data_IF_698635064642
#
_entry.id   IF_698635064642
#
_cell.length_a   1.000
_cell.length_b   1.000
_cell.length_c   1.000
_cell.angle_alpha   90.00
_cell.angle_beta   90.00
_cell.angle_gamma   90.00
#
_symmetry.space_group_name_H-M   'P 1'
#
loop_
_entity.id
_entity.type
_entity.pdbx_description
1 polymer ?
#
# COMPACT_ATOMS: atom_id res chain seq x y z
N UNK A 1 -4.12 -15.65 1.58
CA UNK A 1 -3.34 -15.03 2.01
C UNK A 1 -1.95 -14.99 1.37
N UNK A 2 -1.17 -15.87 1.85
CA UNK A 2 0.77 -15.62 2.00
C UNK A 2 0.76 -16.12 0.32
N UNK A 3 0.28 -17.47 -0.13
CA UNK A 3 0.52 -18.21 -1.41
C UNK A 3 0.07 -17.22 -2.15
N UNK A 4 -1.01 -16.00 -2.39
CA UNK A 4 -0.57 -15.22 -3.64
C UNK A 4 -0.31 -14.18 -3.60
N UNK A 5 0.61 -14.11 -2.11
CA UNK A 5 1.77 -13.31 -2.29
C UNK A 5 2.76 -13.67 -2.87
N UNK A 6 3.19 -14.70 -2.26
CA UNK A 6 4.24 -15.12 -3.25
C UNK A 6 4.54 -15.65 -4.51
N UNK A 7 3.26 -16.37 -5.18
CA UNK A 7 2.77 -16.33 -6.21
C UNK A 7 3.00 -14.82 -7.10
N UNK A 8 2.61 -13.96 -6.48
CA UNK A 8 2.77 -12.54 -7.11
C UNK A 8 3.98 -11.60 -7.12
N UNK A 9 4.75 -12.21 -5.92
CA UNK A 9 6.09 -11.72 -6.23
C UNK A 9 6.72 -12.74 -7.30
N UNK A 10 6.85 -13.61 -7.49
CA UNK A 10 7.13 -14.52 -8.82
C UNK A 10 6.56 -13.81 -9.99
N UNK A 11 5.66 -13.57 -10.13
CA UNK A 11 5.02 -13.04 -11.46
C UNK A 11 4.74 -11.89 -11.08
N UNK A 12 5.91 -10.88 -11.11
CA UNK A 12 6.33 -9.53 -10.77
C UNK A 12 5.49 -8.40 -11.72
N UNK A 13 5.83 -8.64 -12.37
CA UNK A 13 6.14 -8.02 -13.83
C UNK A 13 4.31 -8.37 -14.31
N UNK A 14 3.73 -8.85 -13.68
CA UNK A 14 2.02 -9.19 -14.37
C UNK A 14 0.98 -8.59 -13.41
N UNK A 15 1.55 -7.77 -12.04
CA UNK A 15 1.19 -7.20 -11.08
C UNK A 15 0.58 -5.55 -11.94
N UNK A 16 -0.76 -5.77 -11.87
CA UNK A 16 -1.71 -4.31 -12.58
C UNK A 16 -2.49 -3.32 -10.77
N UNK A 17 -2.32 -2.29 -10.97
CA UNK A 17 -3.62 -1.77 -9.93
C UNK A 17 -4.73 -1.05 -10.59
N UNK A 18 -5.08 -2.48 -11.25
CA UNK A 18 -6.53 -2.63 -11.58
C UNK A 18 -7.73 -3.72 -10.69
N UNK A 19 -8.87 -3.64 -10.72
CA UNK A 19 -10.19 -4.39 -10.13
C UNK A 19 -10.27 -5.89 -11.02
N UNK A 20 -9.94 -5.45 -12.12
CA UNK A 20 -9.89 -7.17 -13.35
C UNK A 20 -8.90 -7.70 -12.53
N UNK A 21 -7.84 -7.04 -12.39
CA UNK A 21 -6.68 -8.20 -12.17
C UNK A 21 -6.83 -8.70 -11.10
N UNK A 22 -7.16 -8.05 -9.61
CA UNK A 22 -7.31 -8.76 -8.44
C UNK A 22 -8.74 -9.62 -8.65
N UNK A 23 -9.65 -9.47 -9.35
CA UNK A 23 -10.77 -10.35 -10.20
C UNK A 23 -9.79 -11.71 -10.57
N UNK A 24 -8.95 -11.78 -11.40
CA UNK A 24 -8.17 -12.68 -11.57
C UNK A 24 -7.35 -13.37 -11.13
N UNK A 25 -6.68 -13.11 -9.71
CA UNK A 25 -6.50 -14.13 -8.80
C UNK A 25 -7.19 -15.18 -8.23
N UNK A 26 -8.62 -14.89 -8.25
CA UNK A 26 -9.80 -15.96 -7.70
C UNK A 26 -10.36 -17.12 -8.35
N UNK A 27 -9.91 -18.00 -8.11
CA UNK A 27 -10.27 -19.29 -8.47
C UNK A 27 -11.69 -19.21 -9.10
N UNK A 28 -11.99 -19.76 -9.85
CA UNK A 28 -13.75 -19.81 -10.63
C UNK A 28 -14.43 -20.35 -9.96
N UNK A 29 -13.88 -21.52 -9.11
CA UNK A 29 -14.49 -22.40 -8.14
C UNK A 29 -15.07 -21.34 -7.33
N UNK A 30 -14.02 -20.50 -6.27
CA UNK A 30 -14.97 -19.77 -5.51
C UNK A 30 -14.97 -18.78 -6.13
N UNK A 31 -15.02 -18.33 -6.87
CA UNK A 31 -16.09 -16.97 -7.70
C UNK A 31 -17.73 -17.93 -7.53
N UNK A 32 -17.77 -18.68 -8.65
CA UNK A 32 -19.03 -19.51 -8.30
C UNK A 32 -19.43 -19.42 -7.15
N UNK A 33 -18.72 -20.25 -6.24
CA UNK A 33 -19.48 -20.59 -4.70
C UNK A 33 -19.51 -19.19 -3.78
N UNK A 34 -19.29 -18.30 -4.28
CA UNK A 34 -19.25 -16.64 -3.29
C UNK A 34 -20.76 -16.58 -4.66
N UNK A 35 -20.58 -16.25 -5.31
CA UNK A 35 -21.85 -15.24 -6.60
C UNK A 35 -23.36 -16.61 -6.32
N UNK A 36 -23.14 -18.01 -5.95
CA UNK A 36 -23.88 -18.48 -5.50
C UNK A 36 -24.45 -18.55 -4.49
N UNK A 37 -23.93 -18.07 -3.56
CA UNK A 37 -24.56 -18.57 -2.09
C UNK A 37 -25.19 -16.89 -1.71
N UNK A 38 -24.79 -15.86 -3.00
CA UNK A 38 -25.44 -14.53 -2.86
C UNK A 38 -26.96 -14.33 -3.62
N UNK A 39 -27.07 -15.57 -4.03
CA UNK A 39 -28.55 -15.43 -4.94
C UNK A 39 -28.91 -15.96 -4.00
N UNK A 40 -29.42 -16.54 -3.40
CA UNK A 40 -29.99 -17.35 -2.29
C UNK A 40 -30.72 -18.75 -2.66
N UNK A 41 -29.80 -19.02 -3.57
CA UNK A 41 -30.22 -20.60 -4.36
C UNK A 41 -29.25 -21.72 -3.97
N UNK A 42 -29.54 -22.66 -3.51
CA UNK A 42 -29.38 -23.64 -2.77
C UNK A 42 -29.05 -23.98 -1.34
N UNK A 43 -29.48 -24.96 -0.35
CA UNK A 43 -29.15 -25.80 0.75
C UNK A 43 -28.15 -26.87 0.06
N UNK A 44 -26.79 -25.88 0.21
CA UNK A 44 -25.51 -26.73 -0.21
C UNK A 44 -25.15 -27.39 1.35
N UNK A 45 -25.67 -28.54 1.77
CA UNK A 45 -25.06 -28.82 3.48
C UNK A 45 -23.48 -29.67 3.04
N UNK A 46 -22.91 -29.25 1.88
CA UNK A 46 -21.63 -29.81 1.10
C UNK A 46 -20.52 -29.01 1.45
N UNK A 47 -20.80 -27.26 1.42
CA UNK A 47 -20.01 -26.67 1.25
C UNK A 47 -19.83 -25.74 2.45
N UNK A 48 -18.66 -25.77 3.18
CA UNK A 48 -18.43 -25.31 3.94
C UNK A 48 -18.55 -23.18 3.63
N UNK A 49 -19.57 -22.58 3.46
CA UNK A 49 -19.52 -21.22 2.94
C UNK A 49 -18.68 -20.27 3.75
N UNK A 50 -18.46 -21.08 5.30
CA UNK A 50 -17.40 -19.56 5.75
C UNK A 50 -15.96 -20.15 5.04
N UNK A 51 -15.94 -21.28 5.26
CA UNK A 51 -14.05 -21.37 4.18
C UNK A 51 -13.85 -20.67 2.81
N UNK A 52 -15.49 -20.75 2.19
CA UNK A 52 -15.21 -20.04 1.14
C UNK A 52 -14.84 -18.78 0.88
N UNK A 53 -15.52 -18.05 1.67
CA UNK A 53 -15.70 -16.63 1.91
C UNK A 53 -14.67 -16.37 2.50
N UNK A 54 -13.85 -16.95 3.47
CA UNK A 54 -12.88 -16.86 4.32
C UNK A 54 -11.90 -16.87 3.25
N UNK A 55 -11.67 -17.80 2.57
CA UNK A 55 -10.58 -18.15 1.37
C UNK A 55 -10.43 -16.71 0.38
N UNK A 56 -11.93 -16.34 0.12
CA UNK A 56 -12.26 -15.25 -0.98
C UNK A 56 -11.63 -14.17 -0.24
N UNK A 57 -11.62 -13.31 1.01
CA UNK A 57 -11.41 -12.06 1.62
C UNK A 57 -9.55 -12.25 1.68
N UNK A 58 -9.20 -13.35 1.97
CA UNK A 58 -7.67 -13.88 1.83
C UNK A 58 -7.06 -13.84 0.99
N UNK A 59 -7.64 -13.90 -0.08
CA UNK A 59 -7.34 -14.48 -1.30
C UNK A 59 -6.95 -12.45 -2.07
N UNK A 60 -8.21 -11.87 -1.97
CA UNK A 60 -8.01 -10.22 -2.21
C UNK A 60 -7.48 -9.79 -1.28
N UNK A 61 -7.20 -9.68 -0.53
CA UNK A 61 -6.17 -8.91 0.82
C UNK A 61 -4.77 -9.63 0.52
N UNK A 62 -4.54 -10.87 -0.10
CA UNK A 62 -3.14 -10.99 -0.56
C UNK A 62 -3.03 -10.20 -1.74
N UNK A 63 -3.68 -9.67 -2.60
CA UNK A 63 -3.25 -9.25 -3.79
C UNK A 63 -3.20 -8.07 -3.62
N UNK A 64 -4.11 -7.64 -2.95
CA UNK A 64 -4.01 -5.90 -1.94
C UNK A 64 -2.20 -5.56 -1.43
N UNK A 65 -1.88 -6.73 -0.88
CA UNK A 65 -0.72 -6.34 -0.09
C UNK A 65 0.39 -6.40 -1.32
N UNK A 66 0.32 -7.29 -2.21
CA UNK A 66 1.23 -7.33 -3.29
C UNK A 66 0.93 -6.11 -4.18
N UNK A 67 0.13 -5.90 -4.85
CA UNK A 67 -0.58 -4.35 -5.25
C UNK A 67 0.93 -3.24 -4.33
N UNK A 68 0.46 -3.42 -3.31
CA UNK A 68 1.29 -2.26 -2.35
C UNK A 68 2.89 -2.62 -1.70
N UNK A 69 3.27 -3.91 -2.54
CA UNK A 69 4.89 -4.17 -2.43
C UNK A 69 5.44 -4.08 -3.75
N UNK A 70 4.67 -3.97 -4.94
CA UNK A 70 4.89 -3.13 -6.17
C UNK A 70 5.16 -1.61 -6.10
N UNK A 71 4.20 -1.34 -5.83
CA UNK A 71 3.73 0.26 -5.60
C UNK A 71 4.46 1.25 -4.45
N UNK A 72 5.62 0.53 -3.73
CA UNK A 72 5.77 1.26 -2.32
C UNK A 72 6.69 2.51 -2.61
N UNK A 73 6.33 3.27 -1.96
CA UNK A 73 6.75 4.74 -2.12
C UNK A 73 6.79 4.88 -3.48
N UNK A 74 5.95 4.66 -4.54
CA UNK A 74 6.08 4.85 -5.94
C UNK A 74 5.33 6.40 -6.11
N UNK A 75 3.98 6.60 -5.06
CA UNK A 75 2.78 7.40 -4.95
C UNK A 75 2.18 7.43 -6.26
N UNK A 76 1.90 6.05 -6.87
CA UNK A 76 0.35 5.85 -7.90
C UNK A 76 -0.64 5.92 -7.46
N UNK A 77 -1.26 7.04 -7.98
CA UNK A 77 -2.85 7.62 -7.77
C UNK A 77 -3.81 6.01 -8.39
N UNK A 78 -3.82 5.39 -9.04
CA UNK A 78 -4.22 4.43 -9.78
C UNK A 78 -4.56 3.12 -8.46
N UNK A 79 -2.82 2.67 -7.90
CA UNK A 79 -3.11 1.90 -6.82
C UNK A 79 -3.83 2.35 -5.11
N UNK A 80 -3.29 3.83 -5.10
CA UNK A 80 -3.59 4.60 -4.11
C UNK A 80 -5.75 4.46 -3.96
N UNK A 81 -6.34 4.70 -4.98
CA UNK A 81 -7.99 4.97 -4.96
C UNK A 81 -8.22 3.47 -5.29
N UNK A 82 -7.47 2.21 -5.81
CA UNK A 82 -7.88 1.52 -5.51
C UNK A 82 -8.01 0.42 -3.71
N UNK A 83 -6.57 0.61 -3.65
CA UNK A 83 -6.52 0.02 -2.25
C UNK A 83 -7.32 0.74 -1.62
N UNK A 84 -7.77 2.13 -1.92
CA UNK A 84 -8.63 3.13 -0.51
C UNK A 84 -10.25 2.64 -0.89
N UNK A 85 -10.62 2.19 -1.83
CA UNK A 85 -11.57 1.86 -2.01
C UNK A 85 -12.32 0.46 -1.72
N UNK A 86 -11.00 -0.74 -1.66
CA UNK A 86 -11.18 -2.08 -1.21
C UNK A 86 -11.43 -2.02 0.67
N UNK A 87 -10.99 -0.32 1.06
CA UNK A 87 -10.59 -0.23 2.49
C UNK A 87 -11.59 -0.13 2.98
N UNK A 88 -12.49 1.42 2.13
CA UNK A 88 -13.87 1.52 2.38
C UNK A 88 -14.64 0.47 2.42
N UNK A 89 -14.69 -0.26 1.40
CA UNK A 89 -15.76 -1.33 1.07
C UNK A 89 -15.61 -2.27 2.41
N UNK A 90 -14.66 -2.64 2.74
CA UNK A 90 -14.34 -3.42 4.01
C UNK A 90 -14.56 -2.96 5.41
N UNK A 91 -14.37 -1.63 5.59
CA UNK A 91 -15.09 -0.80 6.55
C UNK A 91 -16.34 -0.77 6.64
N UNK A 92 -17.40 -0.65 5.23
CA UNK A 92 -18.73 -0.22 5.22
C UNK A 92 -19.18 -1.76 5.49
N UNK A 93 -18.74 -2.73 5.28
CA UNK A 93 -19.18 -4.24 5.82
C UNK A 93 -19.17 -4.37 7.28
N UNK A 94 -18.08 -3.62 8.18
CA UNK A 94 -18.06 -3.53 9.23
C UNK A 94 -19.00 -3.16 9.82
N UNK A 95 -19.74 -1.78 9.46
CA UNK A 95 -20.00 -0.83 10.17
C UNK A 95 -20.87 -0.27 8.83
N UNK A 96 -21.77 -0.02 8.20
CA UNK A 96 -22.56 0.87 7.54
C UNK A 96 -21.91 2.40 7.47
N UNK A 97 -20.78 2.63 6.97
CA UNK A 97 -20.35 4.60 6.69
C UNK A 97 -20.94 4.69 5.24
N UNK A 98 -21.69 6.40 5.72
CA UNK A 98 -22.09 6.81 4.44
C UNK A 98 -21.23 6.74 3.07
N UNK A 99 -20.41 6.32 2.95
CA UNK A 99 -19.73 6.25 1.48
C UNK A 99 -20.13 5.07 0.40
N UNK A 100 -20.91 5.66 0.13
CA UNK A 100 -21.20 4.99 -1.48
C UNK A 100 -20.21 4.76 -2.22
N UNK A 101 -19.75 3.26 -2.45
CA UNK A 101 -18.58 2.77 -3.17
C UNK A 101 -19.53 1.95 -4.22
N UNK A 102 -18.92 1.70 -5.28
CA UNK A 102 -19.36 0.72 -6.56
C UNK A 102 -19.50 -0.50 -6.02
N UNK A 103 -20.24 -1.84 -5.94
CA UNK A 103 -20.24 -2.91 -5.18
C UNK A 103 -19.15 -3.62 -5.92
N UNK A 104 -18.22 -3.43 -5.58
CA UNK A 104 -17.02 -4.50 -6.03
C UNK A 104 -16.53 -6.16 -5.04
N UNK A 105 -17.50 -6.05 -4.06
CA UNK A 105 -17.59 -6.81 -3.45
C UNK A 105 -19.26 -8.03 -2.66
N UNK A 106 -19.27 -9.01 -3.05
CA UNK A 106 -20.62 -9.46 -2.09
C UNK A 106 -21.49 -8.44 -0.43
N UNK A 107 -22.14 -8.30 -0.74
CA UNK A 107 -22.55 -8.15 0.58
C UNK A 107 -22.84 -9.04 1.43
N UNK A 108 -22.98 -8.68 2.55
CA UNK A 108 -23.28 -9.07 3.91
C UNK A 108 -22.18 -10.32 4.66
N UNK A 109 -20.65 -10.05 4.18
CA UNK A 109 -19.30 -11.03 4.62
C UNK A 109 -19.27 -11.16 6.23
N UNK A 110 -19.99 -10.46 7.08
CA UNK A 110 -20.21 -10.98 8.54
C UNK A 110 -21.13 -11.55 8.96
N UNK A 111 -21.79 -12.19 8.09
CA UNK A 111 -22.70 -13.51 8.56
C UNK A 111 -22.02 -14.90 8.02
N UNK A 112 -21.06 -14.61 7.45
CA UNK A 112 -20.03 -15.90 6.82
C UNK A 112 -18.39 -15.95 7.20
N UNK A 113 -18.14 -14.65 8.14
CA UNK A 113 -16.87 -14.76 8.56
C UNK A 113 -16.84 -13.81 9.45
N UNK A 114 -15.81 -14.48 10.42
CA UNK A 114 -15.60 -14.09 11.40
C UNK A 114 -15.17 -12.09 11.84
N UNK A 115 -15.61 -11.46 12.59
CA UNK A 115 -15.10 -10.09 12.48
C UNK A 115 -13.85 -9.84 12.67
N UNK A 116 -13.15 -10.80 13.31
CA UNK A 116 -11.65 -10.27 13.75
C UNK A 116 -10.92 -10.47 12.79
N UNK A 117 -11.00 -11.93 12.04
CA UNK A 117 -10.53 -11.82 10.33
C UNK A 117 -10.87 -11.03 9.39
N UNK A 118 -12.16 -10.44 9.47
CA UNK A 118 -12.32 -9.27 8.29
C UNK A 118 -11.70 -7.89 8.66
N UNK A 119 -11.68 -7.71 10.04
CA UNK A 119 -10.83 -6.33 10.99
C UNK A 119 -9.07 -6.46 10.41
N UNK A 120 -8.87 -7.70 10.45
CA UNK A 120 -7.28 -8.02 10.41
C UNK A 120 -7.22 -7.85 8.75
N UNK A 121 -7.63 -8.06 7.97
CA UNK A 121 -7.94 -7.75 6.35
C UNK A 121 -7.83 -6.39 6.13
N UNK A 122 -8.41 -5.92 6.57
CA UNK A 122 -8.72 -4.57 6.25
C UNK A 122 -7.47 -3.56 6.85
N UNK A 123 -7.15 -4.15 7.89
CA UNK A 123 -5.77 -2.95 8.87
C UNK A 123 -4.48 -3.71 7.91
N UNK A 124 -4.56 -4.77 6.89
CA UNK A 124 -3.53 -5.51 6.57
C UNK A 124 -4.24 -4.55 5.10
N UNK A 125 -4.54 -4.32 4.46
CA UNK A 125 -4.51 -3.33 3.41
C UNK A 125 -4.96 -1.76 3.59
N UNK A 126 -5.09 -1.36 4.71
CA UNK A 126 -5.13 -0.23 4.94
C UNK A 126 -3.03 -0.01 4.86
N UNK A 127 -2.82 -0.97 5.63
CA UNK A 127 -0.96 -0.39 5.84
C UNK A 127 -0.49 -0.98 4.79
N UNK A 128 -1.27 -2.07 3.68
CA UNK A 128 -0.63 -1.51 2.23
C UNK A 128 -0.65 -0.56 1.25
N UNK A 129 -2.10 0.53 1.94
CA UNK A 129 -2.32 1.77 1.08
C UNK A 129 -1.26 2.56 1.45
N UNK A 130 -1.09 2.16 2.83
CA UNK A 130 0.25 3.37 3.61
C UNK A 130 1.66 3.28 3.00
N UNK A 131 1.95 1.98 2.42
CA UNK A 131 3.26 1.83 2.08
C UNK A 131 3.47 2.05 0.24
N UNK A 132 2.09 2.49 -0.16
CA UNK A 132 2.27 2.92 -1.65
C UNK A 132 2.32 4.38 -1.57
N UNK A 133 1.80 5.29 -0.19
CA UNK A 133 2.23 6.35 -0.29
C UNK A 133 2.82 6.90 1.11
N UNK A 134 4.16 5.91 0.93
CA UNK A 134 4.98 5.99 1.68
C UNK A 134 6.02 7.43 1.83
N UNK A 135 5.76 8.09 3.07
CA UNK A 135 6.54 9.94 2.82
C UNK A 135 5.51 10.36 2.65
N UNK A 136 4.95 10.27 1.81
CA UNK A 136 3.97 11.81 0.95
C UNK A 136 3.04 12.29 1.76
N UNK A 137 2.33 12.00 3.15
CA UNK A 137 1.51 12.44 3.95
C UNK A 137 0.55 12.70 3.21
N UNK A 138 0.03 11.85 2.59
CA UNK A 138 -1.40 11.64 1.79
C UNK A 138 -2.58 12.29 2.37
N UNK A 139 -3.44 13.70 2.65
CA UNK A 139 -4.76 13.80 3.37
C UNK A 139 -5.51 12.46 3.67
N UNK A 140 -6.07 12.46 2.46
CA UNK A 140 -6.98 11.19 2.12
C UNK A 140 -6.40 9.95 3.45
N UNK A 141 -5.40 9.02 2.69
CA UNK A 141 -4.77 8.63 3.62
C UNK A 141 -5.14 8.25 5.29
N UNK A 142 -4.90 9.71 5.41
CA UNK A 142 -3.99 9.93 6.77
C UNK A 142 -5.66 9.79 7.60
N UNK A 143 -6.66 10.74 7.13
CA UNK A 143 -7.92 11.04 7.45
C UNK A 143 -8.52 9.58 7.92
N UNK A 144 -8.27 9.06 6.89
CA UNK A 144 -8.74 6.78 6.80
C UNK A 144 -7.94 6.65 8.34
N UNK A 145 -6.71 6.53 7.84
CA UNK A 145 -5.59 5.97 9.22
C UNK A 145 -6.33 6.10 10.76
N UNK A 146 -6.56 7.66 10.74
CA UNK A 146 -6.92 8.35 12.15
C UNK A 146 -8.25 8.03 12.36
N UNK A 147 -9.37 7.41 11.78
CA UNK A 147 -10.62 6.72 11.92
C UNK A 147 -10.15 5.75 12.18
N UNK A 148 -9.78 4.74 11.77
CA UNK A 148 -9.16 3.40 12.27
C UNK A 148 -8.80 3.29 13.75
N UNK A 149 -8.04 4.67 13.53
CA UNK A 149 -7.06 4.64 15.09
C UNK A 149 -8.16 5.18 16.19
N UNK A 150 -9.18 6.03 15.91
CA UNK A 150 -10.05 6.14 17.10
C UNK A 150 -11.16 5.16 17.39
N UNK A 151 -11.27 4.44 16.32
CA UNK A 151 -12.70 3.40 16.01
C UNK A 151 -11.51 2.23 17.18
N UNK A 152 -10.71 1.60 17.46
CA UNK A 152 -10.16 0.44 17.52
C UNK A 152 -10.31 1.30 19.62
N UNK A 153 -9.85 2.23 19.56
CA UNK A 153 -10.31 2.90 20.77
C UNK A 153 -11.52 3.06 21.90
N UNK A 154 -12.62 3.17 20.89
CA UNK A 154 -13.76 3.01 21.37
C UNK A 154 -14.86 2.03 21.50
N UNK A 155 -14.13 0.94 20.69
CA UNK A 155 -15.11 -0.45 20.69
C UNK A 155 -14.77 -1.20 22.10
N UNK A 156 -13.69 -1.03 22.55
CA UNK A 156 -13.21 -1.91 24.28
C UNK A 156 -12.48 -3.27 23.76
N UNK A 157 -12.69 -3.55 22.33
CA UNK A 157 -11.58 -5.00 21.91
C UNK A 157 -10.78 -4.58 21.36
N UNK A 158 -9.31 -3.96 22.02
CA UNK A 158 -8.22 -3.56 21.84
C UNK A 158 -7.41 -4.62 21.57
N UNK A 159 -7.41 -5.41 20.13
CA UNK A 159 -6.39 -6.02 19.60
C UNK A 159 -4.96 -5.63 19.50
N UNK A 160 -3.97 -5.26 20.17
CA UNK A 160 -3.05 -4.91 19.89
C UNK A 160 -2.20 -4.92 19.04
N UNK A 161 -2.24 -5.75 17.91
CA UNK A 161 -1.86 -6.11 16.75
C UNK A 161 -2.34 -5.17 15.59
N UNK A 162 -3.79 -4.71 15.78
CA UNK A 162 -4.58 -4.06 15.14
C UNK A 162 -4.19 -2.36 15.55
N UNK A 163 -3.84 -1.93 16.82
CA UNK A 163 -3.58 -0.81 17.19
C UNK A 163 -2.09 -0.62 16.57
N UNK A 164 -0.96 -1.40 16.36
CA UNK A 164 0.43 -2.10 15.78
C UNK A 164 -0.04 -1.12 14.41
N UNK A 165 -0.28 -2.20 13.74
CA UNK A 165 -0.40 -2.32 12.06
C UNK A 165 -1.38 -0.35 12.03
N UNK A 166 -2.03 -0.26 12.59
CA UNK A 166 -2.40 1.67 12.37
C UNK A 166 -1.55 2.50 12.96
N UNK A 167 -0.99 2.19 13.38
CA UNK A 167 0.16 3.01 14.09
C UNK A 167 1.27 3.08 13.15
N UNK A 168 1.81 1.77 12.97
CA UNK A 168 3.06 1.72 11.92
C UNK A 168 2.76 2.08 10.02
N UNK A 169 1.38 1.87 10.03
CA UNK A 169 0.97 2.74 8.63
C UNK A 169 0.69 4.51 8.78
N UNK A 170 0.91 4.70 9.70
CA UNK A 170 0.58 5.92 9.94
C UNK A 170 2.55 6.42 10.03
N UNK A 171 2.75 5.67 10.71
CA UNK A 171 4.59 6.15 10.63
C UNK A 171 4.85 6.27 9.00
N UNK A 172 4.69 5.01 8.36
CA UNK A 172 4.94 4.91 6.77
C UNK A 172 4.55 6.13 5.94
N UNK A 173 3.25 6.77 6.47
CA UNK A 173 2.94 8.10 5.43
C UNK A 173 3.76 9.48 5.81
N UNK A 174 4.25 9.45 7.51
CA UNK A 174 5.04 10.39 7.49
C UNK A 174 6.54 9.61 7.96
N UNK A 175 7.04 8.63 6.91
CA UNK A 175 8.28 7.97 7.01
C UNK A 175 9.47 9.05 7.50
N UNK A 176 10.35 9.22 8.09
CA UNK A 176 11.49 10.13 8.23
C UNK A 176 10.83 11.55 8.01
N UNK A 177 9.81 11.49 9.11
CA UNK A 177 9.03 13.18 8.72
C UNK A 177 8.67 13.49 6.98
N UNK A 178 8.54 12.92 6.43
CA UNK A 178 8.53 12.96 4.93
C UNK A 178 9.75 13.23 4.35
N UNK A 179 11.15 12.80 5.00
CA UNK A 179 12.03 13.19 4.09
C UNK A 179 12.41 11.32 3.16
N UNK A 180 12.02 10.48 3.97
CA UNK A 180 12.48 9.17 3.18
C UNK A 180 11.51 8.52 3.07
N UNK A 181 11.12 7.51 1.83
CA UNK A 181 10.34 6.41 1.36
C UNK A 181 10.59 5.37 0.71
N UNK A 182 10.23 4.60 0.49
CA UNK A 182 10.27 2.76 0.51
C UNK A 182 11.17 2.86 -1.17
N UNK A 183 12.17 1.65 -0.96
CA UNK A 183 12.57 0.87 -2.56
C UNK A 183 11.95 0.05 -2.52
N UNK A 184 11.92 0.07 -4.34
CA UNK A 184 11.35 -1.54 -4.41
C UNK A 184 12.80 -2.58 -5.33
N UNK A 185 13.92 -2.49 -4.45
CA UNK A 185 15.02 -3.04 -4.59
C UNK A 185 14.42 -4.55 -4.03
N UNK A 186 14.91 -5.76 -4.58
CA UNK A 186 15.12 -6.77 -3.93
C UNK A 186 14.90 -7.28 -2.66
N UNK A 187 16.11 -6.40 -2.24
CA UNK A 187 16.40 -6.47 -0.41
C UNK A 187 15.27 -5.84 0.16
N UNK A 188 15.01 -4.38 -0.64
CA UNK A 188 13.97 -3.64 0.20
C UNK A 188 12.37 -4.29 0.57
N UNK A 189 12.42 -5.42 -0.92
CA UNK A 189 11.28 -5.75 -1.14
C UNK A 189 11.24 -7.17 0.20
N UNK A 190 12.01 -7.69 0.20
CA UNK A 190 12.41 -9.38 1.21
C UNK A 190 12.30 -8.52 2.59
N UNK A 191 12.70 -7.44 2.97
CA UNK A 191 12.79 -6.78 4.18
C UNK A 191 10.98 -6.06 4.77
N UNK A 192 10.34 -5.47 3.68
CA UNK A 192 9.44 -5.32 3.80
C UNK A 192 8.44 -6.54 3.88
N UNK A 193 8.56 -7.54 3.59
CA UNK A 193 7.83 -8.94 3.01
C UNK A 193 8.15 -8.93 4.89
N UNK A 194 9.09 -9.40 5.29
CA UNK A 194 9.28 -10.04 6.58
C UNK A 194 8.40 -8.94 7.53
N UNK A 195 8.47 -7.55 7.39
CA UNK A 195 7.86 -6.19 8.26
C UNK A 195 6.20 -6.40 7.83
N UNK A 196 5.81 -6.40 7.08
CA UNK A 196 4.16 -6.50 6.48
C UNK A 196 3.64 -7.52 6.79
N UNK A 197 4.41 -8.66 7.57
CA UNK A 197 3.90 -10.43 7.47
C UNK A 197 2.20 -10.24 8.23
N UNK A 198 1.32 -10.93 7.23
CA UNK A 198 0.07 -10.60 7.73
C UNK A 198 -0.50 -11.42 9.02
N UNK A 199 -0.09 -11.87 9.56
CA UNK A 199 -0.02 -12.27 11.07
C UNK A 199 0.22 -11.06 12.20
N UNK A 200 -0.77 -10.45 12.65
CA UNK A 200 -0.77 -9.38 13.71
C UNK A 200 -0.96 -9.86 15.17
N UNK A 201 -0.12 -9.68 16.11
CA UNK A 201 0.38 -10.39 17.49
C UNK A 201 -0.64 -10.09 17.91
N UNK A 202 -1.76 -10.68 18.71
CA UNK A 202 -2.42 -10.45 20.20
C UNK A 202 -2.00 -9.68 21.34
N UNK A 203 -1.30 -10.20 21.73
CA UNK A 203 -0.93 -9.26 22.66
C UNK A 203 0.96 -8.47 22.97
N UNK A 204 1.23 -7.72 23.78
CA UNK A 204 2.72 -7.03 23.14
C UNK A 204 3.73 -8.16 23.21
N UNK A 205 3.54 -9.18 24.21
CA UNK A 205 4.46 -10.29 24.33
C UNK A 205 4.42 -11.43 23.64
N UNK A 206 3.45 -11.88 22.41
CA UNK A 206 2.92 -12.37 21.39
C UNK A 206 4.32 -12.51 20.06
N UNK A 207 4.92 -13.73 20.32
CA UNK A 207 5.75 -13.74 18.86
C UNK A 207 5.64 -15.09 18.50
N UNK A 208 4.45 -15.36 18.53
CA UNK A 208 3.96 -17.28 18.18
C UNK A 208 4.03 -17.68 17.00
N UNK A 209 3.68 -16.06 16.43
CA UNK A 209 3.77 -16.29 14.61
C UNK A 209 4.78 -15.81 14.13
N UNK A 210 4.96 -14.73 14.96
CA UNK A 210 5.85 -13.83 13.66
C UNK A 210 6.96 -12.90 14.95
N UNK A 211 8.22 -12.57 15.04
CA UNK A 211 8.88 -12.00 16.03
C UNK A 211 8.35 -10.50 15.83
N UNK A 212 8.42 -9.86 17.01
CA UNK A 212 7.85 -8.46 16.37
C UNK A 212 8.83 -7.49 16.55
N UNK A 213 10.30 -8.17 16.56
CA UNK A 213 11.22 -6.84 16.61
C UNK A 213 11.34 -7.02 14.81
N UNK A 214 11.02 -7.89 13.59
CA UNK A 214 11.10 -8.03 12.23
C UNK A 214 10.36 -7.07 11.59
N UNK A 215 9.34 -6.62 12.50
CA UNK A 215 8.45 -5.15 12.23
C UNK A 215 9.07 -4.04 12.11
N UNK A 216 10.43 -3.74 12.43
CA UNK A 216 11.39 -3.01 12.24
C UNK A 216 12.15 -2.81 11.15
N UNK A 217 12.39 -4.16 10.53
CA UNK A 217 13.23 -4.25 9.72
C UNK A 217 13.01 -3.23 8.17
N UNK A 218 11.73 -2.54 8.29
CA UNK A 218 11.67 -1.92 7.38
C UNK A 218 12.34 -0.49 7.03
N UNK A 219 13.19 -0.68 7.96
CA UNK A 219 14.13 0.65 7.99
C UNK A 219 15.43 0.18 6.76
N UNK A 220 15.68 -1.17 6.40
CA UNK A 220 16.74 -1.55 5.21
C UNK A 220 16.14 -0.98 4.24
N UNK A 221 14.51 -0.80 3.72
CA UNK A 221 13.87 -0.99 2.83
C UNK A 221 13.87 0.52 2.96
N UNK A 222 14.02 1.69 3.50
CA UNK A 222 13.90 3.11 3.71
C UNK A 222 15.23 3.89 2.74
N UNK A 223 14.75 4.42 1.59
CA UNK A 223 15.71 5.30 1.25
C UNK A 223 15.41 7.00 1.10
N UNK A 224 16.91 7.70 1.17
CA UNK A 224 16.38 9.63 1.11
C UNK A 224 15.84 9.50 -0.19
N UNK A 225 14.71 10.52 -0.30
CA UNK A 225 14.31 10.75 -1.65
C UNK A 225 13.69 12.18 -1.57
N UNK A 226 14.26 12.72 -0.61
CA UNK A 226 13.49 14.32 -0.70
C UNK A 226 14.82 15.11 -1.41
N UNK A 227 14.15 15.74 -2.34
CA UNK A 227 14.49 16.96 -2.82
C UNK A 227 14.31 18.21 -2.05
N UNK A 228 15.64 19.09 -1.89
CA UNK A 228 15.15 20.93 -1.08
C UNK A 228 15.59 21.17 -2.01
N UNK A 229 15.89 22.25 -2.58
CA UNK A 229 16.28 23.61 -3.20
C UNK A 229 16.59 24.51 -2.38
N UNK A 230 17.72 24.77 -2.12
CA UNK A 230 18.28 26.08 -1.13
C UNK A 230 18.85 27.20 -2.31
N UNK A 231 18.47 28.25 -1.59
CA UNK A 231 19.05 29.88 -2.73
C UNK A 231 20.48 30.20 -1.99
N UNK A 232 21.20 30.38 -3.02
CA UNK A 232 22.49 30.35 -3.19
C UNK A 232 23.00 31.52 -2.48
N UNK A 233 22.61 32.91 -2.85
CA UNK A 233 22.84 33.58 -2.11
C UNK A 233 22.15 34.25 -0.68
N UNK A 234 21.45 33.07 -0.34
CA UNK A 234 20.38 33.66 1.04
C UNK A 234 21.12 32.16 2.22
N UNK A 235 21.79 30.89 0.81
CA UNK A 235 21.69 29.89 1.98
C UNK A 235 20.03 29.16 2.49
N UNK A 236 18.96 29.82 2.27
CA UNK A 236 18.34 29.11 3.12
C UNK A 236 16.82 28.72 1.76
N UNK A 237 15.97 27.60 2.40
CA UNK A 237 15.76 26.90 1.90
C UNK A 237 14.72 27.51 1.10
N UNK A 238 13.94 27.09 -0.32
CA UNK A 238 13.27 27.81 -1.51
C UNK A 238 12.17 26.81 -2.03
N UNK A 239 11.25 27.08 -2.36
CA UNK A 239 10.50 26.27 -2.74
C UNK A 239 10.60 26.57 -4.58
N UNK A 240 10.92 26.05 -5.51
CA UNK A 240 11.15 25.67 -6.55
C UNK A 240 10.57 24.72 -7.35
N UNK A 241 9.71 25.02 -8.59
CA UNK A 241 9.06 23.90 -9.51
C UNK A 241 9.99 23.24 -10.07
N UNK A 242 10.18 22.37 -10.16
CA UNK A 242 10.66 20.65 -10.72
C UNK A 242 10.10 20.54 -11.81
N UNK A 243 10.27 20.07 -13.21
CA UNK A 243 9.96 19.49 -14.45
C UNK A 243 10.64 17.73 -13.54
N UNK A 244 10.01 16.72 -13.62
CA UNK A 244 10.64 15.86 -13.65
C UNK A 244 10.22 14.75 -14.30
N UNK A 245 11.14 13.89 -15.23
CA UNK A 245 10.99 13.02 -16.15
C UNK A 245 11.22 11.32 -15.82
N UNK A 246 10.02 10.72 -16.07
CA UNK A 246 10.62 9.18 -15.61
C UNK A 246 10.45 8.82 -16.76
N UNK A 247 11.59 7.35 -16.65
CA UNK A 247 11.93 6.73 -17.92
C UNK A 247 11.05 5.89 -18.54
N UNK A 248 10.77 5.39 -19.59
CA UNK A 248 9.76 4.42 -19.98
C UNK A 248 10.45 3.02 -19.76
N UNK A 249 9.03 2.37 -18.82
CA UNK A 249 9.68 1.15 -18.85
C UNK A 249 8.73 0.53 -19.29
N UNK A 250 8.57 -1.55 -19.33
CA UNK A 250 7.90 -2.40 -20.34
C UNK A 250 6.70 -2.02 -20.09
N UNK A 251 6.46 -1.29 -19.12
CA UNK A 251 4.68 -1.23 -18.83
C UNK A 251 4.06 0.23 -18.94
N UNK A 252 5.11 1.71 -18.76
CA UNK A 252 4.66 3.26 -19.09
C UNK A 252 5.30 3.62 -20.17
N UNK A 253 4.87 3.97 -20.51
CA UNK A 253 5.75 5.51 -21.48
C UNK A 253 6.17 6.48 -20.41
N UNK A 254 7.43 6.93 -21.11
CA UNK A 254 7.79 8.25 -20.46
C UNK A 254 6.92 9.13 -20.49
N UNK A 255 6.72 9.74 -18.70
CA UNK A 255 6.34 10.54 -18.18
C UNK A 255 6.66 11.37 -17.41
N UNK A 256 6.37 12.98 -17.63
CA UNK A 256 6.86 14.12 -17.18
C UNK A 256 5.96 14.76 -16.60
N UNK A 257 6.34 15.34 -14.91
CA UNK A 257 5.02 15.82 -14.49
C UNK A 257 5.75 16.98 -13.55
N UNK A 258 5.02 17.89 -12.88
CA UNK A 258 5.78 19.39 -12.47
C UNK A 258 5.52 18.88 -11.18
N UNK A 259 6.28 19.13 -10.08
CA UNK A 259 6.35 18.83 -8.49
C UNK A 259 7.37 20.14 -8.05
N UNK A 260 6.72 21.24 -6.85
CA UNK A 260 7.57 21.74 -6.51
C UNK A 260 8.28 21.31 -4.98
N UNK A 261 9.54 21.59 -5.23
CA UNK A 261 10.04 21.68 -3.72
C UNK A 261 10.27 22.03 -2.65
N UNK A 262 9.99 21.64 -0.95
CA UNK A 262 10.65 20.23 -1.09
C UNK A 262 9.56 18.91 -1.06
N UNK A 263 10.10 18.22 -2.07
CA UNK A 263 8.81 16.71 -2.88
C UNK A 263 9.98 16.11 -2.65
N UNK A 264 9.00 14.90 -2.30
CA UNK A 264 9.71 13.07 -3.13
C UNK A 264 10.17 12.88 -4.17
N UNK A 265 11.00 12.44 -4.41
CA UNK A 265 11.26 11.63 -5.89
C UNK A 265 10.82 10.27 -6.00
N UNK A 266 10.67 10.08 -7.43
CA UNK A 266 10.32 8.38 -7.27
C UNK A 266 11.73 7.47 -7.42
N UNK A 267 11.58 6.19 -7.29
CA UNK A 267 13.07 5.70 -7.73
C UNK A 267 13.98 5.95 -8.40
N UNK A 268 15.24 6.32 -7.80
CA UNK A 268 15.95 6.84 -8.96
C UNK A 268 16.53 5.44 -9.92
N UNK A 269 16.73 4.15 -10.12
CA UNK A 269 16.45 3.59 -11.50
C UNK A 269 15.38 4.02 -12.36
N UNK A 270 14.36 4.35 -12.20
CA UNK A 270 13.36 4.99 -13.32
C UNK A 270 13.44 6.40 -13.32
N UNK A 271 14.07 6.94 -12.60
CA UNK A 271 14.12 8.67 -12.64
C UNK A 271 15.16 9.11 -14.21
N UNK A 272 14.91 9.96 -14.99
CA UNK A 272 15.86 9.85 -16.32
C UNK A 272 16.30 11.19 -15.99
N UNK A 273 15.31 12.29 -15.65
CA UNK A 273 15.97 13.89 -15.85
C UNK A 273 15.39 14.56 -14.31
N UNK A 274 15.98 15.43 -13.80
CA UNK A 274 15.55 16.62 -12.97
C UNK A 274 15.45 17.97 -13.36
N UNK A 275 14.32 18.68 -13.69
CA UNK A 275 14.88 20.21 -14.41
C UNK A 275 14.26 20.99 -13.45
N UNK A 276 15.11 22.25 -12.89
CA UNK A 276 14.50 23.31 -12.27
C UNK A 276 13.90 24.03 -13.57
N UNK A 277 12.42 24.55 -13.23
CA UNK A 277 10.90 24.95 -14.13
C UNK A 277 10.91 26.07 -13.49
N UNK A 278 11.39 27.12 -13.17
CA UNK A 278 11.00 28.51 -12.69
C UNK A 278 11.55 29.53 -13.25
N UNK A 279 10.42 30.92 -13.97
CA UNK A 279 11.30 31.94 -14.05
C UNK A 279 12.10 32.78 -13.16
N UNK A 280 12.02 32.54 -11.92
CA UNK A 280 12.90 33.14 -11.02
C UNK A 280 14.08 32.63 -10.44
N UNK A 281 14.81 31.23 -11.12
CA UNK A 281 15.78 30.75 -10.78
C UNK A 281 16.20 30.03 -12.09
N UNK A 282 17.55 29.73 -12.31
CA UNK A 282 18.02 29.66 -13.83
C UNK A 282 17.74 28.31 -13.93
N UNK A 283 17.18 27.38 -15.29
CA UNK A 283 16.98 26.19 -15.75
C UNK A 283 18.25 25.34 -15.40
N UNK A 284 18.35 24.48 -14.79
CA UNK A 284 19.26 23.60 -14.35
C UNK A 284 18.90 22.22 -14.78
N UNK A 285 19.23 21.08 -15.77
CA UNK A 285 19.20 20.09 -15.95
C UNK A 285 20.12 19.43 -15.05
N UNK A 286 19.40 18.35 -14.08
CA UNK A 286 20.25 16.97 -13.97
C UNK A 286 19.78 15.72 -14.53
N UNK A 287 20.91 15.45 -15.11
CA UNK A 287 20.24 14.22 -15.80
C UNK A 287 20.61 12.58 -15.10
N UNK A 288 19.93 11.75 -14.66
CA UNK A 288 20.56 10.96 -13.60
C UNK A 288 21.11 9.57 -14.32
N UNK A 289 22.34 9.60 -14.35
CA UNK A 289 22.60 7.96 -14.91
C UNK A 289 22.54 7.23 -13.88
N UNK A 290 21.87 5.80 -14.48
CA UNK A 290 21.77 4.76 -13.61
C UNK A 290 22.77 4.31 -13.08
N UNK A 291 22.95 3.86 -11.81
CA UNK A 291 24.17 3.37 -11.65
C UNK A 291 25.06 2.18 -11.85
N UNK A 292 26.16 2.62 -12.60
CA UNK A 292 27.14 1.65 -13.20
C UNK A 292 28.58 2.72 -14.44
N UNK A 293 28.49 3.57 -13.58
CA UNK A 293 29.98 4.11 -14.36
C UNK A 293 30.06 5.44 -13.21
N UNK A 294 30.40 4.94 -11.77
CA UNK A 294 31.32 5.91 -11.06
C UNK A 294 31.98 4.67 -9.91
N UNK A 295 33.29 4.20 -10.53
CA UNK A 295 34.36 3.76 -9.48
C UNK A 295 34.72 5.32 -9.46
N UNK A 296 35.33 4.56 -8.15
CA UNK A 296 36.19 5.91 -7.58
C UNK A 296 36.37 6.59 -7.52
#
# INVERSE_FOLDING_TARGET
MLRIIARNLILWSRIQPSIDWIGSQIPETIKVGVFSMSEEAIDCDEFDAEALFQAYINIVTGACIAIGLKYAGSRNGDAQELLYSYTVHFLNEIKHVSVQTPSILPKGLLQYVDRGTLELCLHLIALSLSVVMAGSGQLQTFRLLRYLRGRSSAEGQVNYGLQMAVSLAIGFLFLGGGTHSFSTSNSAIAALLITLYPRLPTGPNDNRCHLQAFRHLYVIATEPRRVQTVDVDTGLPVYCPLEVTVAETEYYDETNYCDVTPCLLPERSVLKNVRVCGPRYWPQLIKITPEGTNLF
#
